data_IF_309294592129
#
_entry.id   IF_309294592129
#
_cell.length_a   1.000
_cell.length_b   1.000
_cell.length_c   1.000
_cell.angle_alpha   90.00
_cell.angle_beta   90.00
_cell.angle_gamma   90.00
#
_symmetry.space_group_name_H-M   'P 1'
#
loop_
_entity.id
_entity.type
_entity.pdbx_description
1 polymer ?
#
# COMPACT_ATOMS: atom_id res chain seq x y z
N UNK A 1 24.16 34.77 41.26
CA UNK A 1 23.95 35.17 40.12
C UNK A 1 22.88 34.40 39.32
N UNK A 2 21.64 35.14 38.96
CA UNK A 2 20.52 34.09 38.47
C UNK A 2 20.69 34.47 37.21
N UNK A 3 21.22 33.95 36.01
CA UNK A 3 21.31 34.24 34.54
C UNK A 3 19.86 34.15 34.37
N UNK A 4 18.99 35.46 33.86
CA UNK A 4 17.58 35.57 33.05
C UNK A 4 17.72 35.05 31.74
N UNK A 5 17.63 33.89 31.40
CA UNK A 5 17.81 33.65 29.49
C UNK A 5 16.23 33.80 29.11
N UNK A 6 16.36 34.69 28.41
CA UNK A 6 15.32 35.50 27.59
C UNK A 6 14.65 34.74 26.60
N UNK A 7 13.12 34.70 26.60
CA UNK A 7 12.15 33.56 25.84
C UNK A 7 12.66 33.78 24.48
N UNK A 8 13.28 32.88 23.76
CA UNK A 8 13.51 32.43 22.40
C UNK A 8 12.21 32.23 21.52
N UNK A 9 12.22 33.54 20.77
CA UNK A 9 11.01 34.22 19.59
C UNK A 9 10.70 32.63 18.79
N UNK A 10 9.55 31.92 19.52
CA UNK A 10 8.96 30.79 18.66
C UNK A 10 8.23 31.40 17.51
N UNK A 11 8.73 31.29 16.04
CA UNK A 11 7.25 31.75 15.11
C UNK A 11 5.89 31.04 15.53
N UNK A 12 4.79 31.44 14.69
CA UNK A 12 3.72 31.00 14.62
C UNK A 12 3.41 29.42 15.04
N UNK A 13 2.66 29.22 16.07
CA UNK A 13 2.71 27.56 16.81
C UNK A 13 2.47 26.83 14.83
N UNK A 14 2.68 25.54 15.36
CA UNK A 14 1.77 24.64 14.02
C UNK A 14 0.57 24.70 14.16
N UNK A 15 0.07 24.46 13.10
CA UNK A 15 -1.87 24.08 12.99
C UNK A 15 -1.75 23.20 13.40
N UNK A 16 -1.40 22.05 13.76
CA UNK A 16 -1.39 21.09 14.66
C UNK A 16 -0.30 21.11 15.50
N UNK A 17 -0.81 20.59 17.22
CA UNK A 17 0.20 20.52 17.91
C UNK A 17 1.20 19.70 17.41
N UNK A 18 2.62 19.56 17.91
CA UNK A 18 3.42 19.17 17.74
C UNK A 18 3.34 17.34 18.30
N UNK A 19 2.54 17.04 19.08
CA UNK A 19 2.56 15.79 19.57
C UNK A 19 1.68 15.07 18.47
N UNK A 20 1.17 15.51 17.82
CA UNK A 20 -0.17 14.82 16.97
C UNK A 20 0.65 14.99 15.50
N UNK A 21 1.80 15.96 14.99
CA UNK A 21 2.62 15.78 14.18
C UNK A 21 3.35 14.48 14.46
N UNK A 22 4.09 14.19 15.26
CA UNK A 22 5.16 13.15 15.48
C UNK A 22 4.17 11.49 15.50
N UNK A 23 2.81 11.56 16.27
CA UNK A 23 1.94 10.92 15.42
C UNK A 23 1.82 10.62 14.24
N UNK A 24 1.10 11.50 14.04
CA UNK A 24 1.02 11.07 11.80
C UNK A 24 2.20 10.90 11.67
N UNK A 25 3.98 11.17 12.06
CA UNK A 25 4.88 10.86 11.11
C UNK A 25 4.79 9.49 11.54
N UNK A 26 4.76 8.86 12.31
CA UNK A 26 4.82 7.38 13.10
C UNK A 26 3.75 6.88 12.31
N UNK A 27 2.62 7.53 12.00
CA UNK A 27 1.06 6.55 10.79
C UNK A 27 2.02 6.29 9.75
N UNK A 28 2.64 7.35 9.10
CA UNK A 28 3.57 7.55 8.02
C UNK A 28 4.09 6.55 7.81
N UNK A 29 5.30 6.81 8.52
CA UNK A 29 6.28 5.66 8.55
C UNK A 29 5.59 3.94 8.60
N UNK A 30 4.75 3.75 9.63
CA UNK A 30 4.01 2.54 9.36
C UNK A 30 3.34 2.13 8.35
N UNK A 31 2.81 3.07 7.69
CA UNK A 31 2.05 2.48 6.31
C UNK A 31 3.39 2.48 5.10
N UNK A 32 3.96 2.94 5.06
CA UNK A 32 5.27 3.23 3.97
C UNK A 32 5.88 1.50 4.56
N UNK A 33 5.99 0.90 5.27
CA UNK A 33 6.67 -0.24 5.65
C UNK A 33 5.86 -1.06 5.42
N UNK A 34 4.13 -0.92 5.29
CA UNK A 34 3.44 -2.11 4.81
C UNK A 34 3.03 -1.99 3.19
N UNK A 35 4.11 -1.39 2.63
CA UNK A 35 4.40 -1.58 1.05
C UNK A 35 3.12 -0.58 0.56
N UNK A 36 2.01 0.42 1.11
CA UNK A 36 1.25 1.62 1.21
C UNK A 36 1.74 2.76 1.20
N UNK A 37 2.39 3.58 0.12
CA UNK A 37 3.23 4.89 0.22
C UNK A 37 2.02 6.04 0.41
N UNK A 38 1.97 6.44 1.47
CA UNK A 38 0.71 7.58 1.67
C UNK A 38 0.87 8.94 0.61
N UNK A 39 0.09 9.44 -0.05
CA UNK A 39 0.37 10.47 -0.87
C UNK A 39 -0.28 11.63 -0.10
N UNK A 40 0.79 12.88 -0.26
CA UNK A 40 -0.03 14.32 0.15
C UNK A 40 -1.36 14.45 0.35
N UNK A 41 -2.49 13.98 -0.65
CA UNK A 41 -4.26 14.25 -0.13
C UNK A 41 -4.57 13.33 1.15
N UNK A 42 -4.29 12.26 1.33
CA UNK A 42 -4.11 11.22 2.23
C UNK A 42 -3.55 11.90 3.56
N UNK A 43 -2.63 12.18 3.66
CA UNK A 43 -1.77 12.75 4.70
C UNK A 43 -2.81 13.96 5.14
N UNK A 44 -3.10 15.22 4.68
CA UNK A 44 -3.74 16.23 4.75
C UNK A 44 -5.28 15.55 5.07
N UNK A 45 -5.67 14.55 4.29
CA UNK A 45 -6.84 14.39 5.02
C UNK A 45 -6.90 13.67 6.18
N UNK A 46 -6.00 13.05 6.51
CA UNK A 46 -5.86 12.07 7.97
C UNK A 46 -5.25 13.61 9.48
N UNK A 47 -4.61 14.61 9.02
CA UNK A 47 -3.98 15.55 9.66
C UNK A 47 -5.52 16.53 10.02
N UNK A 48 -6.49 16.67 9.09
CA UNK A 48 -7.46 17.02 9.60
C UNK A 48 -8.59 16.44 9.98
N UNK A 49 -8.64 15.15 9.92
CA UNK A 49 -9.40 14.73 10.94
C UNK A 49 -8.83 14.45 12.25
N UNK A 50 -7.13 14.31 12.70
CA UNK A 50 -6.80 14.65 14.10
C UNK A 50 -7.67 15.89 14.29
N UNK A 51 -7.53 17.24 13.66
CA UNK A 51 -7.93 18.48 14.58
C UNK A 51 -9.35 18.72 14.73
N UNK A 52 -10.00 17.55 13.99
CA UNK A 52 -11.21 17.70 14.03
C UNK A 52 -11.81 16.77 15.57
N UNK A 53 -10.72 15.80 15.64
CA UNK A 53 -11.03 14.81 17.01
C UNK A 53 -10.74 15.79 18.37
N UNK A 54 -9.88 17.25 18.29
CA UNK A 54 -9.03 18.11 19.36
C UNK A 54 -9.63 18.79 19.44
N UNK A 55 -10.57 19.57 18.33
CA UNK A 55 -11.07 20.62 18.15
C UNK A 55 -12.56 20.36 18.57
N UNK A 56 -13.19 19.35 18.41
CA UNK A 56 -15.29 18.83 18.61
C UNK A 56 -15.51 19.92 17.36
N UNK A 57 -14.95 20.59 16.33
CA UNK A 57 -15.62 21.49 15.21
C UNK A 57 -15.45 20.87 13.90
N UNK A 58 -15.64 20.72 13.09
CA UNK A 58 -14.45 21.02 11.30
C UNK A 58 -14.25 22.17 11.82
N UNK A 59 -12.41 22.29 11.25
CA UNK A 59 -12.05 23.20 11.37
C UNK A 59 -12.16 24.62 10.00
N UNK A 60 -12.31 25.68 10.37
CA UNK A 60 -13.11 26.48 9.45
C UNK A 60 -12.11 26.73 8.41
N UNK A 61 -11.19 25.87 7.80
CA UNK A 61 -10.27 25.50 6.93
C UNK A 61 -9.77 24.47 7.12
N UNK A 62 -9.94 23.57 5.95
CA UNK A 62 -8.97 22.58 5.70
C UNK A 62 -7.29 22.50 6.03
N UNK A 63 -6.39 21.94 6.02
CA UNK A 63 -5.17 22.09 6.00
C UNK A 63 -4.39 21.72 4.51
N UNK A 64 -4.14 22.76 4.16
CA UNK A 64 -3.79 23.37 2.56
C UNK A 64 -2.26 22.41 2.36
N UNK A 65 -2.12 22.91 1.07
CA UNK A 65 -0.63 22.31 0.36
C UNK A 65 0.40 23.13 1.13
N UNK A 66 -0.27 24.36 1.51
CA UNK A 66 1.06 25.47 2.37
C UNK A 66 1.28 24.57 3.88
N UNK A 67 0.33 24.08 4.58
CA UNK A 67 0.60 23.13 5.33
C UNK A 67 1.74 22.26 5.36
N UNK A 68 0.86 21.04 4.32
CA UNK A 68 1.77 19.94 3.85
C UNK A 68 3.43 20.25 3.61
N UNK A 69 3.74 21.55 2.67
CA UNK A 69 5.47 21.68 2.73
C UNK A 69 5.62 21.90 3.92
N UNK A 70 5.13 23.05 5.17
CA UNK A 70 5.91 23.27 6.05
C UNK A 70 6.03 22.11 6.82
N UNK A 71 4.84 21.07 7.29
CA UNK A 71 5.26 19.53 8.19
C UNK A 71 6.14 19.15 7.25
N UNK A 72 6.36 18.51 6.20
CA UNK A 72 7.64 18.00 5.39
C UNK A 72 8.59 18.52 5.61
N UNK A 73 8.79 20.19 5.72
CA UNK A 73 9.81 20.56 5.92
C UNK A 73 10.61 20.88 7.96
N UNK A 74 9.79 20.50 8.46
CA UNK A 74 9.90 20.28 10.13
C UNK A 74 10.17 18.89 10.21
N UNK A 75 10.02 17.27 9.81
CA UNK A 75 9.96 16.36 9.42
C UNK A 75 10.76 15.53 7.96
N UNK A 76 12.42 15.91 8.36
CA UNK A 76 13.05 16.11 6.84
C UNK A 76 13.42 14.23 6.93
N UNK A 77 12.94 13.27 7.86
CA UNK A 77 12.97 11.81 8.41
C UNK A 77 11.89 11.36 7.20
N UNK A 78 11.10 11.90 7.03
CA UNK A 78 9.97 11.77 6.02
C UNK A 78 10.50 11.87 4.24
N UNK A 79 11.55 12.78 4.34
CA UNK A 79 12.39 13.33 2.84
C UNK A 79 12.79 12.10 2.53
N UNK A 80 14.07 11.95 3.47
CA UNK A 80 14.84 10.87 3.71
C UNK A 80 15.00 9.82 3.09
N UNK A 81 13.80 8.79 2.81
CA UNK A 81 13.84 7.55 2.39
C UNK A 81 13.94 7.96 0.79
N UNK A 82 14.13 8.12 0.22
CA UNK A 82 14.53 7.78 -1.05
C UNK A 82 14.62 6.58 -1.48
N UNK A 83 13.94 6.22 -2.15
CA UNK A 83 13.95 4.90 -2.85
C UNK A 83 14.82 3.72 -1.94
N UNK A 84 13.95 3.41 -1.05
CA UNK A 84 14.76 1.89 -0.71
C UNK A 84 15.11 1.09 -2.01
N UNK A 85 16.17 0.97 -2.20
CA UNK A 85 16.40 -0.47 -3.27
C UNK A 85 15.83 -1.32 -2.06
N UNK A 86 15.01 -1.87 -2.68
CA UNK A 86 14.42 -3.64 -1.41
C UNK A 86 15.23 -4.06 -1.25
N UNK A 87 15.58 -4.46 0.05
CA UNK A 87 16.77 -4.61 0.77
C UNK A 87 17.34 -6.27 0.10
N UNK A 88 18.24 -6.32 0.14
CA UNK A 88 18.37 -8.02 -0.99
C UNK A 88 17.59 -9.02 -0.18
N UNK A 89 17.47 -8.92 1.37
CA UNK A 89 16.86 -9.90 1.60
C UNK A 89 15.42 -10.45 1.22
N UNK A 90 14.46 -9.27 0.12
CA UNK A 90 13.41 -10.17 -0.75
C UNK A 90 14.03 -10.99 -2.04
N UNK A 91 15.17 -10.18 -2.80
CA UNK A 91 15.63 -10.55 -4.11
C UNK A 91 17.21 -11.46 -3.89
N UNK A 92 17.44 -12.18 -2.52
CA UNK A 92 18.42 -13.27 -2.01
C UNK A 92 17.75 -14.42 -2.69
N UNK A 93 17.43 -14.79 -3.67
CA UNK A 93 16.94 -16.02 -4.89
C UNK A 93 19.24 -16.28 -4.72
N UNK A 94 18.62 -17.22 -3.51
CA UNK A 94 20.30 -17.63 -3.60
C UNK A 94 20.03 -19.34 -3.82
N UNK A 95 20.71 -19.76 -4.79
CA UNK A 95 20.72 -21.06 -5.22
C UNK A 95 19.97 -22.27 -4.79
N UNK A 96 20.15 -22.23 -3.36
CA UNK A 96 19.52 -22.92 -2.43
C UNK A 96 18.13 -22.95 -2.41
N UNK A 97 17.70 -21.37 -2.48
CA UNK A 97 16.26 -21.00 -2.66
C UNK A 97 15.55 -21.89 -3.57
N UNK A 98 16.14 -21.32 -4.56
CA UNK A 98 15.65 -22.41 -6.38
C UNK A 98 15.76 -23.78 -6.52
N UNK A 99 16.22 -24.06 -5.75
CA UNK A 99 17.10 -25.69 -5.31
C UNK A 99 15.62 -25.79 -4.47
N UNK A 100 15.62 -25.78 -3.57
CA UNK A 100 14.11 -25.99 -2.87
C UNK A 100 13.08 -25.76 -3.17
N UNK A 101 13.01 -24.21 -3.93
CA UNK A 101 11.36 -24.17 -5.14
C UNK A 101 11.84 -25.38 -6.07
N UNK A 102 12.74 -25.85 -6.89
CA UNK A 102 12.36 -26.60 -7.69
C UNK A 102 12.27 -27.98 -7.43
N UNK A 103 12.92 -28.36 -5.54
CA UNK A 103 12.18 -29.76 -5.42
C UNK A 103 10.83 -29.83 -4.93
N UNK A 104 10.38 -28.67 -4.26
CA UNK A 104 8.75 -28.40 -3.86
C UNK A 104 8.09 -28.99 -5.13
N UNK A 105 8.39 -27.61 -6.67
CA UNK A 105 7.41 -28.29 -7.60
C UNK A 105 7.91 -29.38 -7.86
N UNK A 106 9.06 -30.12 -8.16
CA UNK A 106 9.37 -31.55 -8.77
C UNK A 106 8.56 -32.81 -7.77
N UNK A 107 8.22 -32.53 -6.50
CA UNK A 107 7.07 -33.19 -5.55
C UNK A 107 5.77 -32.81 -5.94
N UNK A 108 5.67 -31.81 -5.83
CA UNK A 108 4.53 -31.29 -6.26
C UNK A 108 3.94 -31.86 -7.28
N UNK A 109 4.47 -31.84 -8.84
CA UNK A 109 4.58 -32.61 -10.10
C UNK A 109 4.52 -34.26 -9.59
N UNK A 110 4.89 -34.55 -9.30
CA UNK A 110 5.22 -36.05 -9.14
C UNK A 110 3.76 -36.64 -8.27
N UNK A 111 3.06 -35.96 -7.23
CA UNK A 111 2.25 -36.16 -6.02
C UNK A 111 0.51 -36.21 -7.18
N UNK A 112 0.88 -35.08 -8.20
CA UNK A 112 0.00 -34.87 -9.05
C UNK A 112 0.09 -35.63 -9.72
N UNK A 113 0.75 -36.58 -10.74
CA UNK A 113 1.07 -37.56 -11.78
C UNK A 113 0.84 -38.74 -11.05
N UNK A 114 1.34 -38.98 -9.40
CA UNK A 114 0.09 -40.12 -9.32
C UNK A 114 -0.76 -40.17 -8.69
N UNK A 115 -1.24 -39.46 -8.34
CA UNK A 115 -3.10 -39.13 -8.29
C UNK A 115 -3.65 -39.08 -9.35
N UNK A 116 -2.98 -38.64 -10.91
CA UNK A 116 -3.73 -38.92 -12.33
C UNK A 116 -3.44 -40.79 -12.50
N UNK A 117 -2.63 -40.99 -12.21
CA UNK A 117 -2.15 -42.51 -12.32
C UNK A 117 -2.80 -43.57 -11.50
N UNK A 118 -3.45 -43.11 -10.24
CA UNK A 118 -4.05 -43.92 -9.55
C UNK A 118 -5.90 -43.61 -9.47
N UNK A 119 -6.15 -42.51 -10.74
CA UNK A 119 -7.43 -41.96 -10.95
C UNK A 119 -7.37 -42.76 -12.79
N UNK A 120 -7.21 -44.01 -12.58
CA UNK A 120 -7.19 -44.78 -13.58
C UNK A 120 -8.94 -44.73 -14.57
N UNK A 121 -8.80 -43.52 -15.26
CA UNK A 121 -9.90 -43.55 -16.17
C UNK A 121 -10.42 -41.90 -16.67
N UNK A 122 -9.54 -41.21 -15.86
CA UNK A 122 -10.06 -39.44 -16.57
C UNK A 122 -8.48 -38.66 -16.90
N UNK A 123 -9.55 -38.71 -18.67
CA UNK A 123 -8.28 -37.44 -19.02
C UNK A 123 -8.89 -36.28 -18.34
N UNK A 124 -8.10 -35.03 -18.00
CA UNK A 124 -8.42 -33.61 -17.29
C UNK A 124 -9.15 -33.22 -17.91
N UNK A 125 -10.63 -33.42 -17.54
CA UNK A 125 -12.02 -32.47 -18.36
C UNK A 125 -11.58 -31.40 -18.31
N UNK A 126 -12.19 -30.36 -18.94
CA UNK A 126 -12.32 -28.86 -19.02
C UNK A 126 -12.91 -28.47 -17.36
N UNK A 127 -13.76 -29.26 -17.38
CA UNK A 127 -14.64 -29.10 -15.44
C UNK A 127 -13.36 -29.68 -14.56
N UNK A 128 -12.86 -30.01 -14.69
CA UNK A 128 -11.77 -30.31 -13.53
C UNK A 128 -10.71 -29.73 -13.66
N UNK A 129 -10.16 -29.28 -14.80
CA UNK A 129 -9.09 -28.25 -14.98
C UNK A 129 -9.43 -26.56 -14.35
N UNK A 130 -10.78 -26.58 -14.73
CA UNK A 130 -11.77 -25.31 -13.99
C UNK A 130 -11.70 -25.47 -12.15
N UNK A 131 -12.33 -26.47 -11.36
CA UNK A 131 -12.27 -26.68 -10.16
C UNK A 131 -10.81 -26.64 -9.96
N UNK A 132 -9.68 -27.29 -10.14
CA UNK A 132 -9.03 -26.64 -9.50
C UNK A 132 -8.02 -25.85 -9.66
N UNK A 133 -8.40 -25.25 -10.69
CA UNK A 133 -8.12 -23.61 -11.17
C UNK A 133 -8.26 -22.44 -10.08
N UNK A 134 -10.13 -22.82 -10.06
CA UNK A 134 -10.69 -22.07 -8.80
C UNK A 134 -10.17 -22.57 -7.45
N UNK A 135 -10.07 -23.77 -7.33
CA UNK A 135 -9.54 -23.67 -5.40
C UNK A 135 -7.80 -23.45 -5.38
N UNK A 136 -6.98 -23.76 -6.18
CA UNK A 136 -5.76 -22.90 -6.60
C UNK A 136 -5.84 -21.53 -6.19
N UNK A 137 -6.72 -20.58 -7.20
CA UNK A 137 -7.04 -19.18 -6.94
C UNK A 137 -7.77 -19.13 -5.82
N UNK A 138 -8.94 -19.72 -5.00
CA UNK A 138 -9.31 -19.42 -3.29
C UNK A 138 -8.29 -19.42 -2.51
N UNK A 139 -7.10 -20.42 -2.85
CA UNK A 139 -6.18 -21.12 -1.56
C UNK A 139 -5.16 -20.14 -1.98
N UNK A 140 -4.40 -19.55 -2.93
CA UNK A 140 -3.47 -19.00 -3.11
C UNK A 140 -3.45 -17.41 -3.10
N UNK A 141 -5.00 -16.85 -3.75
CA UNK A 141 -5.10 -14.90 -3.83
C UNK A 141 -5.18 -14.33 -2.73
N UNK A 142 -3.85 -13.42 -2.36
CA UNK A 142 -4.55 -13.03 -1.06
C UNK A 142 -5.16 -12.31 -1.46
N UNK A 143 -6.73 -11.50 -0.55
CA UNK A 143 -7.10 -10.77 -0.63
C UNK A 143 -6.91 -9.39 -0.65
N UNK A 144 -5.63 -8.95 -0.32
CA UNK A 144 -4.64 -7.80 -0.56
C UNK A 144 -4.04 -8.05 -1.91
N UNK A 145 -3.96 -8.99 -2.28
CA UNK A 145 -3.37 -8.68 -3.89
C UNK A 145 -4.49 -8.28 -4.69
N UNK A 146 -5.86 -8.81 -4.54
CA UNK A 146 -6.79 -8.36 -5.15
C UNK A 146 -6.96 -6.85 -4.99
N UNK A 147 -7.18 -6.25 -4.01
CA UNK A 147 -7.31 -4.49 -3.55
C UNK A 147 -6.34 -4.19 -4.10
N UNK A 148 -5.17 -4.28 -3.78
CA UNK A 148 -3.62 -3.53 -4.21
C UNK A 148 -4.12 -3.60 -5.94
N UNK A 149 -4.47 -4.11 -6.52
CA UNK A 149 -4.64 -4.23 -8.28
C UNK A 149 -5.45 -3.29 -8.28
N UNK A 150 -6.75 -3.62 -7.76
CA UNK A 150 -7.89 -1.98 -8.01
C UNK A 150 -7.82 -1.08 -7.23
N UNK A 151 -6.42 -0.83 -5.56
CA UNK A 151 -6.53 0.39 -6.03
C UNK A 151 -5.20 1.00 -6.86
N UNK A 152 -4.11 0.49 -6.92
CA UNK A 152 -3.10 1.02 -8.58
C UNK A 152 -4.07 1.51 -9.16
N UNK A 153 -5.24 0.36 -9.80
CA UNK A 153 -6.19 1.61 -10.98
C UNK A 153 -7.19 2.35 -11.01
N UNK A 154 -6.61 3.21 -9.17
CA UNK A 154 -7.44 3.70 -8.44
C UNK A 154 -8.98 3.60 -8.58
N UNK A 155 -9.36 2.44 -9.35
CA UNK A 155 -10.93 2.10 -8.99
C UNK A 155 -10.93 1.15 -7.33
N UNK A 156 -10.57 1.25 -6.72
CA UNK A 156 -10.82 0.44 -5.24
C UNK A 156 -10.58 2.17 -4.55
N UNK A 157 -12.00 2.14 -3.67
CA UNK A 157 -13.20 1.12 -3.81
C UNK A 157 -13.99 0.92 -5.10
N UNK A 158 -14.37 -0.10 -5.47
CA UNK A 158 -15.31 -0.12 -6.58
C UNK A 158 -16.74 0.68 -6.65
N UNK A 159 -16.03 2.20 -7.93
CA UNK A 159 -16.87 3.12 -8.14
C UNK A 159 -17.62 2.66 -9.86
N UNK A 160 -18.95 2.61 -9.92
CA UNK A 160 -19.32 3.11 -11.40
C UNK A 160 -18.77 3.84 -11.73
N UNK A 161 -18.82 5.15 -11.77
CA UNK A 161 -18.30 6.60 -11.94
C UNK A 161 -16.91 6.22 -12.55
N UNK A 162 -15.79 5.84 -11.60
CA UNK A 162 -14.61 5.39 -11.70
C UNK A 162 -14.23 4.83 -12.99
N UNK A 163 -15.08 3.72 -12.91
CA UNK A 163 -15.26 2.92 -13.93
C UNK A 163 -15.46 3.36 -15.28
N UNK A 164 -16.51 4.24 -15.22
CA UNK A 164 -17.25 4.95 -16.79
C UNK A 164 -16.17 5.83 -17.39
N UNK A 165 -15.28 6.84 -16.12
CA UNK A 165 -14.67 7.85 -16.06
C UNK A 165 -12.95 6.76 -17.25
N UNK A 166 -13.13 6.02 -16.28
CA UNK A 166 -11.63 4.99 -17.18
C UNK A 166 -11.98 4.49 -18.54
N UNK A 167 -12.95 4.12 -18.53
CA UNK A 167 -13.30 3.58 -20.13
C UNK A 167 -13.40 4.84 -21.11
N UNK A 168 -14.23 5.76 -20.54
CA UNK A 168 -13.56 7.19 -21.65
C UNK A 168 -12.38 7.74 -22.25
N UNK A 169 -11.18 7.73 -20.93
CA UNK A 169 -10.27 7.64 -21.48
C UNK A 169 -9.55 6.55 -22.68
N UNK A 170 -9.63 5.46 -22.40
CA UNK A 170 -9.57 4.79 -23.33
C UNK A 170 -10.29 4.98 -24.94
N UNK A 171 -11.63 5.27 -24.94
CA UNK A 171 -12.12 5.58 -26.26
C UNK A 171 -11.45 7.10 -27.04
N UNK A 172 -10.96 7.64 -26.37
CA UNK A 172 -10.41 8.91 -27.14
C UNK A 172 -9.18 8.21 -27.79
N UNK A 173 -8.87 7.27 -27.90
CA UNK A 173 -7.69 6.95 -28.37
C UNK A 173 -7.67 5.80 -29.39
N UNK A 174 -8.58 5.93 -30.22
CA UNK A 174 -9.22 4.90 -31.11
C UNK A 174 -9.73 5.41 -31.92
N UNK A 175 -9.51 6.87 -32.32
CA UNK A 175 -9.93 7.60 -33.41
C UNK A 175 -8.53 8.53 -34.45
N UNK A 176 -8.08 7.70 -35.02
CA UNK A 176 -7.50 7.53 -36.02
C UNK A 176 -7.04 6.39 -36.88
#
# INVERSE_FOLDING_TARGET
>A
MEATVAPLRTGPPPSLPTSYEDDLVTWILGMETDSHAVGRKRIIQKATAILEVIHGFPPPQPLTRGWYHRFMARHPELKRKKAQTLSAARSAITPDKVVDFYHQLAHSVSQIADDIRNDIGSNVTKQKAVSITCEVWANSTKTSTIVNGFASTGLFPPSLDAMMYRLSLFNHHRSV
#
